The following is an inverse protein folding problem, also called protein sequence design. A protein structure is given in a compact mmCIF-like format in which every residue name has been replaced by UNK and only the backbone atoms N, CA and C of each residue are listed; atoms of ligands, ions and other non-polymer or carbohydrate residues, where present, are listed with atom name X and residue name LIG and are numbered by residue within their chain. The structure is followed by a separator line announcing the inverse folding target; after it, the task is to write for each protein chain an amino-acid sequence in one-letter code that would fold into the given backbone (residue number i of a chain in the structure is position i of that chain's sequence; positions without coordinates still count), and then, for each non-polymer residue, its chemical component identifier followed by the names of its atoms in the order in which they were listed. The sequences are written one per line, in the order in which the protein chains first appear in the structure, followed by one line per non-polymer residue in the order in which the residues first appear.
data_IF_686053022996
#
_entry.id   IF_686053022996
#
_cell.length_a   1.000
_cell.length_b   1.000
_cell.length_c   1.000
_cell.angle_alpha   90.00
_cell.angle_beta   90.00
_cell.angle_gamma   90.00
#
_symmetry.space_group_name_H-M   'P 1'
#
loop_
_entity.id
_entity.type
_entity.pdbx_description
1 polymer ?
#
# COMPACT_ATOMS: atom_id res chain seq x y z
N UNK A 1 16.35 21.68 13.78
CA UNK A 1 15.76 20.95 13.83
C UNK A 1 16.43 19.64 13.29
N UNK A 2 16.25 18.65 13.70
CA UNK A 2 16.44 17.17 13.80
C UNK A 2 16.12 16.38 13.72
N UNK A 3 15.97 15.49 12.19
CA UNK A 3 15.25 14.44 11.61
C UNK A 3 16.04 12.81 11.19
N UNK A 4 15.60 11.82 11.23
CA UNK A 4 16.27 10.76 11.51
C UNK A 4 16.13 10.36 10.15
N UNK A 5 15.12 10.28 9.56
CA UNK A 5 14.70 10.35 7.59
C UNK A 5 13.98 11.71 7.51
N UNK A 6 14.36 11.63 5.81
CA UNK A 6 13.49 12.12 5.22
C UNK A 6 13.28 11.78 4.10
N UNK A 7 11.96 11.97 4.10
CA UNK A 7 11.34 11.61 2.93
C UNK A 7 10.67 12.67 1.79
N UNK A 8 11.29 12.64 0.32
CA UNK A 8 10.71 13.78 -1.11
C UNK A 8 9.57 13.05 -1.63
N UNK A 9 8.76 13.81 -1.72
CA UNK A 9 7.00 13.44 -2.44
C UNK A 9 6.01 12.88 -1.72
N UNK A 10 5.48 13.41 -1.43
CA UNK A 10 4.04 12.78 -0.62
C UNK A 10 2.94 12.71 -1.48
N UNK A 11 3.30 11.54 -2.31
CA UNK A 11 2.59 10.70 -3.09
C UNK A 11 2.40 9.40 -2.39
N UNK A 12 1.53 8.67 -2.66
CA UNK A 12 0.71 7.60 -1.92
C UNK A 12 2.39 6.19 -1.58
N UNK A 13 3.27 6.25 -2.19
CA UNK A 13 4.32 5.92 -1.49
C UNK A 13 5.51 6.50 -0.60
N UNK A 14 5.44 7.52 -1.18
CA UNK A 14 6.03 8.52 0.21
C UNK A 14 5.18 9.14 1.40
N UNK A 15 3.85 8.35 1.50
CA UNK A 15 3.25 8.86 2.57
C UNK A 15 3.34 7.44 3.41
N UNK A 16 3.14 6.18 2.53
CA UNK A 16 3.16 5.24 2.96
C UNK A 16 4.50 4.62 3.76
N UNK A 17 5.85 5.19 3.22
CA UNK A 17 7.14 5.27 3.89
C UNK A 17 7.24 6.08 5.07
N UNK A 18 6.82 6.82 4.96
CA UNK A 18 6.85 8.45 5.77
C UNK A 18 6.16 7.81 7.13
N UNK A 19 4.98 6.88 6.77
CA UNK A 19 4.22 6.42 8.19
C UNK A 19 4.73 5.23 8.72
N UNK A 20 5.04 4.44 8.04
CA UNK A 20 5.86 3.38 8.33
C UNK A 20 7.27 3.43 8.95
N UNK A 21 7.95 4.53 8.87
CA UNK A 21 9.42 4.73 9.84
C UNK A 21 9.10 5.61 10.78
N UNK A 22 7.50 6.31 10.58
CA UNK A 22 6.87 7.02 12.21
C UNK A 22 6.63 5.59 13.17
N UNK A 23 6.00 4.57 12.10
CA UNK A 23 5.43 3.80 12.83
C UNK A 23 6.47 2.89 13.67
N UNK A 24 8.06 2.93 13.11
CA UNK A 24 9.18 2.43 13.83
C UNK A 24 9.39 3.58 14.83
N UNK A 25 8.87 4.41 14.77
CA UNK A 25 9.28 5.45 16.38
C UNK A 25 10.33 6.58 15.53
N UNK A 26 10.64 6.96 14.24
CA UNK A 26 11.57 7.29 13.70
C UNK A 26 11.10 9.29 13.56
N UNK A 27 12.12 10.04 13.70
CA UNK A 27 11.27 11.08 13.36
C UNK A 27 11.59 11.22 12.05
N UNK A 28 10.65 11.65 11.25
CA UNK A 28 10.24 12.05 9.88
C UNK A 28 9.71 12.83 9.41
N UNK A 29 10.81 14.02 8.36
CA UNK A 29 10.06 14.88 7.60
C UNK A 29 9.37 14.47 6.25
N UNK A 30 7.84 14.52 5.98
CA UNK A 30 8.01 14.49 4.55
C UNK A 30 7.63 15.72 3.94
N UNK A 31 8.04 15.85 2.34
CA UNK A 31 8.49 17.05 1.96
C UNK A 31 7.40 16.95 0.05
N UNK A 32 6.29 17.59 0.20
CA UNK A 32 5.86 17.69 -1.20
C UNK A 32 6.10 19.60 -1.36
N UNK A 33 6.22 19.30 -2.71
CA UNK A 33 6.33 20.57 -3.86
C UNK A 33 5.62 20.83 -4.43
N UNK A 34 4.22 20.01 -4.49
CA UNK A 34 2.96 20.66 -4.61
C UNK A 34 2.46 21.73 -3.98
N UNK A 35 0.94 21.98 -4.14
CA UNK A 35 0.22 22.80 -3.47
C UNK A 35 -1.02 21.73 -2.56
N UNK A 36 -1.04 20.39 -3.21
CA UNK A 36 -1.81 19.15 -2.77
C UNK A 36 -0.49 18.13 -2.55
N UNK A 37 -0.72 16.94 -1.01
CA UNK A 37 -0.19 15.85 -1.29
C UNK A 37 -0.99 14.65 -2.15
N UNK A 38 -1.01 13.42 -2.30
CA UNK A 38 -1.67 12.21 -2.65
C UNK A 38 -1.31 11.98 -4.15
N UNK A 39 -0.41 12.75 -5.10
CA UNK A 39 -0.15 12.74 -6.45
C UNK A 39 -0.86 11.68 -7.45
N UNK A 40 -0.23 11.30 -8.25
CA UNK A 40 -0.88 10.20 -9.39
C UNK A 40 -1.64 9.25 -7.95
N UNK A 41 -0.85 8.29 -7.04
CA UNK A 41 -1.38 7.57 -6.16
C UNK A 41 -2.70 7.82 -5.40
N UNK A 42 -2.82 9.50 -5.55
CA UNK A 42 -4.39 9.35 -4.48
C UNK A 42 -5.50 10.26 -5.91
N UNK A 43 -5.20 10.41 -7.27
CA UNK A 43 -5.66 11.45 -8.41
C UNK A 43 -5.93 10.57 -9.39
N UNK A 44 -5.39 9.60 -9.67
CA UNK A 44 -4.92 8.53 -10.39
C UNK A 44 -5.72 7.14 -10.84
N UNK A 45 -5.10 6.46 -9.28
CA UNK A 45 -5.45 5.55 -8.99
C UNK A 45 -6.99 5.12 -8.41
N UNK A 46 -7.75 4.44 -8.87
CA UNK A 46 -8.64 3.73 -7.89
C UNK A 46 -8.81 2.65 -6.95
N UNK A 47 -7.60 2.05 -6.50
CA UNK A 47 -7.18 0.57 -6.22
C UNK A 47 -6.11 0.16 -6.18
N UNK A 48 -6.11 -0.59 -5.78
CA UNK A 48 -4.69 -2.02 -5.69
C UNK A 48 -4.62 -3.47 -6.29
N UNK A 49 -3.52 -3.96 -6.85
CA UNK A 49 -4.07 -4.97 -7.24
C UNK A 49 -3.10 -6.05 -5.61
N UNK A 50 -3.86 -6.89 -5.57
CA UNK A 50 -3.27 -8.37 -4.33
C UNK A 50 -3.60 -9.57 -4.37
N UNK A 51 -2.79 -10.35 -4.35
CA UNK A 51 -3.03 -12.20 -4.63
C UNK A 51 -3.13 -12.31 -3.04
N UNK A 52 -4.20 -13.69 -3.04
CA UNK A 52 -4.24 -14.34 -1.62
C UNK A 52 -4.87 -13.16 -0.38
N UNK A 53 -5.44 -12.29 -0.65
CA UNK A 53 -5.75 -11.19 0.55
C UNK A 53 -6.80 -11.91 1.00
N UNK A 54 -7.33 -11.61 2.54
CA UNK A 54 -8.48 -11.57 2.80
C UNK A 54 -9.94 -11.85 2.43
N UNK A 55 -9.96 -10.77 1.81
CA UNK A 55 -11.10 -10.77 0.84
C UNK A 55 -10.91 -11.81 -0.01
N UNK A 56 -10.34 -11.82 -0.53
CA UNK A 56 -10.08 -13.26 -1.81
C UNK A 56 -10.56 -14.49 -0.97
N UNK A 57 -9.88 -14.86 0.19
CA UNK A 57 -10.72 -15.81 0.56
C UNK A 57 -11.33 -16.03 1.09
N UNK A 58 -12.41 -15.25 1.52
CA UNK A 58 -13.38 -15.14 2.12
C UNK A 58 -14.54 -15.44 0.69
N UNK A 59 -13.91 -14.60 -0.33
CA UNK A 59 -14.96 -14.79 -1.94
C UNK A 59 -14.73 -16.26 -2.36
N UNK A 60 -13.76 -17.11 -1.84
CA UNK A 60 -13.35 -18.12 -2.79
C UNK A 60 -12.59 -17.84 -3.69
N UNK A 61 -11.86 -17.33 -4.45
CA UNK A 61 -11.47 -16.20 -5.17
C UNK A 61 -9.87 -17.54 -5.70
N UNK A 62 -9.67 -18.70 -6.17
CA UNK A 62 -8.82 -19.49 -6.65
C UNK A 62 -7.41 -18.85 -7.66
N UNK A 63 -6.39 -17.91 -6.84
CA UNK A 63 -5.52 -17.54 -7.76
C UNK A 63 -4.43 -17.33 -6.55
N UNK A 64 -3.11 -17.76 -6.65
CA UNK A 64 -2.24 -18.48 -5.64
C UNK A 64 -0.88 -17.11 -6.24
N UNK A 65 -0.08 -17.33 -5.48
CA UNK A 65 1.28 -16.26 -5.34
C UNK A 65 1.70 -16.79 -6.82
N UNK A 66 2.05 -18.19 -6.74
CA UNK A 66 2.50 -18.61 -7.92
C UNK A 66 2.14 -18.59 -9.58
N UNK A 67 0.70 -17.89 -9.63
CA UNK A 67 0.02 -17.90 -10.30
C UNK A 67 0.22 -16.29 -10.89
N UNK A 68 0.01 -15.89 -10.08
CA UNK A 68 0.15 -14.17 -10.13
C UNK A 68 1.57 -13.99 -10.92
N UNK A 69 3.21 -14.82 -10.03
CA UNK A 69 4.17 -14.55 -10.01
C UNK A 69 4.56 -15.15 -11.92
N UNK A 70 4.26 -15.99 -12.27
CA UNK A 70 3.75 -16.79 -13.54
C UNK A 70 3.48 -15.81 -14.71
N UNK A 71 2.09 -15.42 -13.94
CA UNK A 71 1.76 -14.34 -15.36
C UNK A 71 2.31 -12.85 -15.71
N UNK A 72 3.22 -12.68 -14.55
CA UNK A 72 3.76 -11.04 -14.64
C UNK A 72 4.76 -11.28 -15.25
N UNK A 73 5.66 -12.37 -14.68
CA UNK A 73 6.94 -12.55 -15.64
C UNK A 73 6.69 -12.57 -16.99
N UNK A 74 6.03 -14.09 -17.31
CA UNK A 74 5.80 -14.24 -18.47
C UNK A 74 4.81 -13.17 -19.75
N UNK A 75 3.98 -12.22 -18.88
CA UNK A 75 3.59 -11.06 -19.84
C UNK A 75 4.77 -10.28 -19.94
N UNK A 76 5.66 -9.90 -19.04
CA UNK A 76 6.68 -8.85 -19.32
C UNK A 76 8.10 -10.00 -20.15
N UNK A 77 7.81 -10.73 -20.82
CA UNK A 77 9.08 -11.44 -21.67
C UNK A 77 10.14 -11.48 -20.78
N UNK A 78 9.97 -12.02 -19.39
CA UNK A 78 10.66 -12.20 -18.33
C UNK A 78 11.84 -11.04 -17.82
N UNK A 79 11.51 -9.99 -18.54
CA UNK A 79 12.53 -8.73 -18.58
C UNK A 79 12.13 -7.89 -17.58
N UNK A 80 11.12 -8.20 -16.31
CA UNK A 80 10.91 -7.79 -14.88
C UNK A 80 11.84 -8.31 -13.90
N UNK A 81 12.41 -7.51 -13.48
CA UNK A 81 13.07 -8.28 -12.22
C UNK A 81 12.10 -9.05 -11.18
N UNK A 82 12.72 -10.20 -11.33
CA UNK A 82 11.74 -11.18 -10.87
C UNK A 82 12.07 -11.63 -9.14
N UNK A 83 12.94 -10.74 -8.55
CA UNK A 83 13.24 -10.63 -7.26
C UNK A 83 11.88 -9.68 -6.24
N UNK A 84 12.14 -8.51 -7.31
CA UNK A 84 11.16 -7.22 -6.73
C UNK A 84 9.63 -7.75 -7.21
N UNK A 85 9.50 -8.41 -8.37
CA UNK A 85 8.06 -8.84 -8.81
C UNK A 85 7.54 -9.81 -7.41
N UNK A 86 8.79 -10.70 -7.12
CA UNK A 86 8.45 -11.77 -5.88
C UNK A 86 7.63 -10.99 -4.58
N UNK A 87 8.92 -10.53 -4.28
CA UNK A 87 8.90 -9.34 -3.00
C UNK A 87 7.65 -8.65 -2.93
N UNK A 88 6.87 -7.77 -4.29
CA UNK A 88 5.65 -7.28 -4.31
C UNK A 88 4.50 -7.75 -4.27
N UNK A 89 4.41 -9.22 -4.65
CA UNK A 89 3.17 -10.37 -4.75
C UNK A 89 3.26 -10.91 -3.11
N UNK A 90 4.58 -11.18 -2.35
CA UNK A 90 4.60 -11.83 -0.99
C UNK A 90 4.04 -10.81 -0.37
N UNK A 91 4.19 -9.29 -0.45
CA UNK A 91 3.82 -8.34 0.58
C UNK A 91 2.30 -7.57 0.38
N UNK A 92 1.89 -7.64 -0.97
CA UNK A 92 0.16 -7.29 -1.59
C UNK A 92 -0.83 -7.45 -0.40
N UNK A 93 -1.32 -9.22 -0.12
CA UNK A 93 -1.97 -8.87 0.65
C UNK A 93 -2.23 -8.41 2.05
N UNK A 94 -0.74 -8.38 2.96
CA UNK A 94 -0.45 -7.32 3.71
C UNK A 94 -0.59 -5.94 4.02
N UNK A 95 -0.66 -5.87 2.79
CA UNK A 95 -0.50 -4.14 2.22
C UNK A 95 -1.82 -3.92 2.54
N UNK A 96 -2.83 -4.97 1.90
CA UNK A 96 -4.25 -4.29 1.93
C UNK A 96 -5.02 -4.25 3.54
N UNK A 97 -4.29 -4.81 4.30
CA UNK A 97 -4.67 -4.89 5.44
C UNK A 97 -3.80 -3.84 6.17
N UNK A 98 -2.63 -3.85 6.15
CA UNK A 98 -1.82 -2.34 6.53
C UNK A 98 -2.72 -1.47 6.20
N UNK A 99 -3.56 -0.92 4.86
CA UNK A 99 -4.17 0.42 4.64
C UNK A 99 -5.12 0.31 4.98
N UNK A 100 -6.30 -0.56 5.06
CA UNK A 100 -7.56 -0.54 6.08
C UNK A 100 -7.02 -0.20 7.81
N UNK A 101 -6.25 -0.37 8.36
CA UNK A 101 -5.35 -0.27 9.70
C UNK A 101 -5.43 1.41 9.41
N UNK A 102 -4.28 1.54 8.53
CA UNK A 102 -4.06 3.19 8.36
C UNK A 102 -5.28 3.99 8.16
N UNK A 103 -6.77 3.82 7.95
CA UNK A 103 -7.65 4.06 7.34
C UNK A 103 -7.87 4.24 6.04
N UNK A 104 -7.19 3.74 5.33
CA UNK A 104 -7.69 3.94 3.79
C UNK A 104 -8.04 2.32 3.52
N UNK A 105 -9.62 2.03 3.77
CA UNK A 105 -10.45 0.67 3.38
C UNK A 105 -10.58 0.53 1.65
N UNK A 106 -10.79 -0.66 1.22
CA UNK A 106 -11.13 -0.94 0.06
C UNK A 106 -11.85 -2.35 0.17
N UNK A 107 -12.23 -2.20 -0.92
CA UNK A 107 -13.31 -3.84 -1.32
C UNK A 107 -13.08 -4.25 -2.57
N UNK A 108 -12.81 -5.58 -2.87
CA UNK A 108 -12.98 -6.29 -3.54
C UNK A 108 -14.10 -6.28 -4.52
N UNK A 109 -13.59 -5.87 -5.67
CA UNK A 109 -14.50 -5.78 -6.85
C UNK A 109 -14.38 -6.82 -7.47
N UNK A 110 -15.58 -6.57 -8.70
CA UNK A 110 -15.20 -7.44 -9.78
C UNK A 110 -14.33 -6.46 -11.09
N UNK A 111 -13.39 -6.97 -11.93
CA UNK A 111 -12.38 -6.40 -12.90
C UNK A 111 -13.25 -5.04 -12.87
N UNK A 112 -12.89 -4.28 -12.91
CA UNK A 112 -13.63 -3.08 -13.53
C UNK A 112 -12.76 -2.23 -14.61
N UNK A 113 -11.39 -2.51 -15.15
CA UNK A 113 -10.46 -2.30 -16.03
C UNK A 113 -10.87 -3.33 -17.33
N UNK A 114 -11.16 -2.97 -18.20
CA UNK A 114 -11.81 -3.94 -19.60
C UNK A 114 -10.68 -5.19 -19.71
N UNK A 115 -9.97 -4.96 -19.94
CA UNK A 115 -8.05 -5.61 -19.74
C UNK A 115 -8.35 -7.18 -19.07
N UNK A 116 -9.35 -7.00 -17.76
CA UNK A 116 -8.79 -7.99 -16.43
C UNK A 116 -10.47 -8.54 -16.33
N UNK A 117 -11.53 -7.93 -17.13
CA UNK A 117 -12.51 -8.54 -16.68
C UNK A 117 -12.49 -10.29 -16.91
N UNK A 118 -11.76 -11.12 -17.61
CA UNK A 118 -11.21 -11.98 -17.72
C UNK A 118 -10.70 -12.78 -16.70
N UNK A 119 -9.78 -12.25 -15.87
CA UNK A 119 -8.76 -12.34 -15.13
C UNK A 119 -9.76 -12.75 -14.06
N UNK A 120 -9.03 -13.50 -12.94
CA UNK A 120 -9.56 -13.49 -11.16
C UNK A 120 -9.35 -12.37 -11.19
N UNK A 121 -10.36 -12.38 -9.59
CA UNK A 121 -10.40 -10.70 -8.84
C UNK A 121 -9.80 -10.46 -7.70
N UNK A 122 -8.86 -9.95 -8.52
CA UNK A 122 -7.24 -9.22 -7.25
C UNK A 122 -7.43 -8.06 -7.25
N UNK A 123 -8.54 -6.71 -7.75
CA UNK A 123 -8.73 -6.07 -7.66
C UNK A 123 -9.36 -5.56 -6.47
N UNK A 124 -8.42 -4.30 -5.63
CA UNK A 124 -8.75 -4.01 -4.52
C UNK A 124 -9.52 -2.96 -4.67
N UNK A 125 -10.59 -1.98 -4.86
CA UNK A 125 -10.83 -0.74 -4.85
C UNK A 125 -11.41 -0.02 -3.60
N UNK A 126 -11.06 1.19 -3.75
CA UNK A 126 -10.58 2.59 -2.64
C UNK A 126 -12.33 2.78 -2.35
N UNK A 127 -12.76 2.43 -0.92
CA UNK A 127 -14.40 2.36 -0.73
C UNK A 127 -14.78 4.22 -0.38
N UNK A 128 -13.25 4.73 0.00
CA UNK A 128 -13.46 6.46 0.11
C UNK A 128 -11.86 7.13 -0.05
N UNK A 129 -11.77 7.21 -0.96
CA UNK A 129 -9.88 7.04 -1.68
C UNK A 129 -10.15 8.89 -1.34
N UNK A 130 -10.23 9.69 -1.19
CA UNK A 130 -9.89 10.90 -1.00
C UNK A 130 -10.16 11.32 1.03
N UNK A 131 -11.07 10.81 1.49
CA UNK A 131 -10.74 10.75 3.29
C UNK A 131 -10.18 9.88 3.50
N UNK A 132 -9.69 9.08 2.73
CA UNK A 132 -8.70 7.64 3.31
C UNK A 132 -7.54 8.05 3.25
N UNK A 133 -7.26 8.99 1.96
CA UNK A 133 -5.57 9.57 2.29
C UNK A 133 -5.73 10.64 3.11
N UNK A 134 -6.62 11.18 3.48
CA UNK A 134 -6.87 12.58 4.81
C UNK A 134 -6.39 11.48 5.89
N UNK A 135 -6.97 10.42 6.43
CA UNK A 135 -7.09 9.66 7.70
C UNK A 135 -5.33 8.89 7.86
N UNK A 136 -4.88 8.49 6.79
CA UNK A 136 -3.84 8.09 6.46
C UNK A 136 -2.39 9.31 6.96
N UNK A 137 -2.51 10.49 6.47
CA UNK A 137 -2.10 11.31 6.58
C UNK A 137 -2.00 12.49 7.92
N UNK A 138 -3.68 12.05 8.76
CA UNK A 138 -3.47 12.42 9.76
C UNK A 138 -3.09 11.50 11.26
N UNK A 139 -2.92 10.39 10.71
CA UNK A 139 -2.41 9.31 11.44
C UNK A 139 -1.03 9.37 11.38
N UNK A 140 -0.18 9.76 10.48
CA UNK A 140 0.94 10.52 10.27
C UNK A 140 1.20 11.75 11.46
N UNK A 141 0.36 12.22 11.16
CA UNK A 141 0.58 14.15 11.88
C UNK A 141 0.46 13.67 13.02
N UNK A 142 -0.65 12.78 14.03
CA UNK A 142 -1.12 12.03 15.38
C UNK A 142 0.02 11.64 15.84
N UNK A 143 0.40 10.72 15.59
CA UNK A 143 1.45 9.69 15.82
C UNK A 143 3.56 11.10 16.16
N UNK A 144 2.84 12.34 15.61
CA UNK A 144 4.32 13.21 16.19
C UNK A 144 4.22 13.69 17.19
N UNK A 145 2.72 14.12 17.55
CA UNK A 145 2.34 14.50 18.94
C UNK A 145 1.72 14.26 20.46
N UNK A 146 1.70 12.95 20.50
CA UNK A 146 2.31 12.00 21.40
C UNK A 146 3.26 10.69 21.24
N UNK A 147 3.97 10.74 22.75
CA UNK A 147 5.18 10.20 22.86
C UNK A 147 4.50 8.63 23.36
N UNK A 148 3.43 8.46 23.70
CA UNK A 148 2.71 7.68 24.71
C UNK A 148 1.70 6.46 23.67
N UNK A 149 1.47 6.90 22.97
CA UNK A 149 0.77 6.07 21.46
C UNK A 149 1.62 4.82 21.16
N UNK A 150 2.61 4.55 21.44
CA UNK A 150 3.43 3.47 21.65
C UNK A 150 2.91 1.62 21.26
N UNK A 151 1.86 1.91 21.35
CA UNK A 151 1.01 0.20 21.42
C UNK A 151 0.59 -0.33 20.11
N UNK A 152 1.75 -0.06 18.96
CA UNK A 152 1.20 -0.73 17.35
C UNK A 152 2.21 -1.44 16.94
N UNK A 153 1.43 -2.25 16.76
CA UNK A 153 2.21 -3.85 15.84
C UNK A 153 3.83 -3.37 15.48
N UNK A 154 4.77 -3.58 16.03
CA UNK A 154 6.33 -3.47 14.83
C UNK A 154 6.65 -4.70 13.81
N UNK A 155 5.58 -5.48 13.38
CA UNK A 155 5.69 -6.16 12.73
C UNK A 155 6.12 -5.99 11.03
N UNK A 156 6.16 -4.71 10.79
CA UNK A 156 6.80 -3.80 9.74
C UNK A 156 7.73 -3.43 9.65
N UNK A 157 8.30 -3.21 10.77
CA UNK A 157 9.48 -2.68 11.46
C UNK A 157 10.52 -3.63 10.97
N UNK A 158 10.73 -4.84 10.96
CA UNK A 158 11.56 -5.74 10.63
C UNK A 158 11.65 -6.19 9.07
N UNK A 159 11.27 -5.76 8.57
CA UNK A 159 10.99 -6.64 7.09
C UNK A 159 12.00 -5.57 5.89
N UNK A 160 12.25 -4.73 5.95
CA UNK A 160 12.89 -3.66 5.68
C UNK A 160 14.73 -3.75 5.40
N UNK A 161 14.70 -5.31 6.21
CA UNK A 161 16.28 -5.72 5.99
C UNK A 161 16.81 -6.02 4.61
#
# INVERSE_FOLDING_TARGET
MNFDIVVVGASASGISAALTASECGAKVALLEKGDKFGGAGMFGAQGLFAVESRAQKEAGVKYSLKDAYEEIINYTHHSSNALMVKAILEESAATIDWMAESGLETELVTNTQEVHQEHPRTYHQFIDKFNGFKRVMNNFFRKRRSPYDRNFSRKNCSRTG
#
